data_IF_529962105287
#
_entry.id   IF_529962105287
#
_cell.length_a   1.000
_cell.length_b   1.000
_cell.length_c   1.000
_cell.angle_alpha   90.00
_cell.angle_beta   90.00
_cell.angle_gamma   90.00
#
_symmetry.space_group_name_H-M   'P 1'
#
loop_
_entity.id
_entity.type
_entity.pdbx_description
1 polymer ?
#
# COMPACT_ATOMS: atom_id res chain seq x y z
N UNK A 1 -13.96 -13.74 59.90
CA UNK A 1 -13.54 -14.21 58.94
C UNK A 1 -14.53 -14.18 57.84
N UNK A 2 -14.75 -12.62 56.88
CA UNK A 2 -15.92 -12.39 56.04
C UNK A 2 -15.63 -12.62 54.34
N UNK A 3 -16.42 -14.06 54.71
CA UNK A 3 -16.32 -14.28 52.91
C UNK A 3 -16.50 -14.23 52.04
N UNK A 4 -17.43 -12.61 52.14
CA UNK A 4 -17.28 -11.88 51.07
C UNK A 4 -16.02 -11.34 50.31
N UNK A 5 -15.30 -10.80 51.06
CA UNK A 5 -14.03 -10.68 51.05
C UNK A 5 -13.20 -11.63 50.20
N UNK A 6 -13.25 -13.14 50.35
CA UNK A 6 -12.53 -13.93 50.25
C UNK A 6 -12.35 -14.26 48.23
N UNK A 7 -13.90 -14.29 48.38
CA UNK A 7 -14.68 -14.36 46.98
C UNK A 7 -14.33 -13.04 45.79
N UNK A 8 -14.22 -12.05 46.97
CA UNK A 8 -13.62 -10.71 45.41
C UNK A 8 -12.17 -10.76 45.49
N UNK A 9 -11.14 -11.20 46.68
CA UNK A 9 -10.28 -11.55 46.19
C UNK A 9 -9.50 -12.49 44.81
N UNK A 10 -10.65 -14.12 45.53
CA UNK A 10 -10.43 -14.63 43.98
C UNK A 10 -10.52 -14.38 42.49
N UNK A 11 -11.43 -13.39 42.54
CA UNK A 11 -12.24 -12.89 41.10
C UNK A 11 -10.69 -11.92 40.82
N UNK A 12 -10.25 -11.11 41.53
CA UNK A 12 -9.13 -10.24 41.16
C UNK A 12 -8.22 -10.88 40.85
N UNK A 13 -7.72 -11.85 41.34
CA UNK A 13 -6.45 -12.62 40.64
C UNK A 13 -6.83 -13.32 39.71
N UNK A 14 -8.07 -13.73 39.41
CA UNK A 14 -8.59 -14.36 38.21
C UNK A 14 -8.32 -13.75 36.90
N UNK A 15 -8.76 -12.30 37.22
CA UNK A 15 -8.41 -10.94 36.31
C UNK A 15 -7.10 -10.32 35.95
N UNK A 16 -6.21 -10.76 37.29
CA UNK A 16 -4.96 -10.38 37.21
C UNK A 16 -4.40 -11.36 35.91
N UNK A 17 -5.04 -12.51 36.22
CA UNK A 17 -4.17 -13.83 35.24
C UNK A 17 -4.92 -13.37 33.82
N UNK A 18 -5.80 -13.32 33.62
CA UNK A 18 -6.59 -13.15 32.52
C UNK A 18 -5.89 -11.72 31.67
N UNK A 19 -5.39 -10.94 32.14
CA UNK A 19 -4.52 -9.94 31.67
C UNK A 19 -2.79 -10.15 31.45
N UNK A 20 -2.57 -10.20 32.44
CA UNK A 20 -1.33 -11.51 32.46
C UNK A 20 -1.64 -12.00 30.82
N UNK A 21 -2.42 -12.36 31.04
CA UNK A 21 -1.90 -13.65 29.53
C UNK A 21 -2.22 -12.92 28.57
N UNK A 22 -3.04 -11.69 28.30
CA UNK A 22 -3.63 -11.17 27.69
C UNK A 22 -2.11 -9.81 26.92
N UNK A 23 -1.44 -9.68 27.62
CA UNK A 23 -0.72 -8.84 27.52
C UNK A 23 1.02 -9.52 27.34
N UNK A 24 0.81 -11.14 27.57
CA UNK A 24 1.76 -11.77 27.08
C UNK A 24 1.27 -12.09 25.52
N UNK A 25 0.39 -12.46 25.11
CA UNK A 25 -0.26 -12.51 23.73
C UNK A 25 0.61 -11.53 22.87
N UNK A 26 0.06 -10.66 23.11
CA UNK A 26 0.15 -8.95 22.50
C UNK A 26 1.62 -8.37 22.35
N UNK A 27 2.37 -8.81 23.53
CA UNK A 27 3.53 -9.19 23.35
C UNK A 27 4.46 -9.56 22.38
N UNK A 28 3.59 -11.12 22.28
CA UNK A 28 4.30 -12.04 21.22
C UNK A 28 3.77 -11.54 19.86
N UNK A 29 2.59 -11.28 19.69
CA UNK A 29 2.24 -10.87 18.22
C UNK A 29 2.90 -9.09 17.89
N UNK A 30 3.69 -8.45 18.68
CA UNK A 30 4.35 -7.29 18.83
C UNK A 30 5.85 -7.73 18.13
N UNK A 31 6.28 -8.70 18.69
CA UNK A 31 7.74 -9.21 18.36
C UNK A 31 7.33 -10.05 17.23
N UNK A 32 6.60 -10.71 16.77
CA UNK A 32 6.11 -10.96 15.39
C UNK A 32 6.02 -10.21 14.47
N UNK A 33 5.33 -9.46 14.98
CA UNK A 33 4.86 -7.93 13.77
C UNK A 33 6.32 -7.32 13.57
N UNK A 34 7.04 -6.85 14.51
CA UNK A 34 8.53 -5.86 14.32
C UNK A 34 9.21 -7.29 13.49
N UNK A 35 9.42 -8.59 13.42
CA UNK A 35 10.57 -9.29 12.89
C UNK A 35 10.30 -8.99 11.14
N UNK A 36 8.82 -9.48 11.36
CA UNK A 36 8.19 -9.18 9.78
C UNK A 36 8.63 -7.82 9.18
N UNK A 37 8.25 -7.01 10.07
CA UNK A 37 8.48 -5.40 9.50
C UNK A 37 10.42 -5.10 9.00
N UNK A 38 11.02 -5.36 9.73
CA UNK A 38 12.22 -5.87 9.63
C UNK A 38 12.74 -6.31 8.70
N UNK A 39 12.11 -7.84 8.77
CA UNK A 39 12.98 -8.56 7.21
C UNK A 39 11.72 -8.23 5.97
N UNK A 40 11.13 -6.95 5.45
CA UNK A 40 10.58 -6.55 5.14
C UNK A 40 11.64 -5.17 4.66
N UNK A 41 11.67 -4.50 5.34
CA UNK A 41 12.16 -3.04 5.23
C UNK A 41 14.08 -3.30 4.91
N UNK A 42 14.70 -4.37 5.32
CA UNK A 42 15.84 -4.74 4.50
C UNK A 42 16.00 -5.25 3.34
N UNK A 43 14.91 -5.77 2.70
CA UNK A 43 14.77 -5.43 1.30
C UNK A 43 14.92 -4.37 0.39
N UNK A 44 14.09 -3.54 1.00
CA UNK A 44 13.69 -1.59 0.56
C UNK A 44 15.31 -0.87 0.38
N UNK A 45 15.41 -0.62 -0.70
CA UNK A 45 16.30 0.30 -0.88
C UNK A 45 16.42 1.45 -0.32
N UNK A 46 15.02 1.87 -0.72
CA UNK A 46 14.26 3.56 -0.12
C UNK A 46 13.30 3.36 0.78
N UNK A 47 12.57 4.61 1.11
CA UNK A 47 12.10 4.52 2.13
C UNK A 47 10.36 4.42 1.54
N UNK A 48 9.61 3.37 1.85
CA UNK A 48 8.76 2.83 1.20
C UNK A 48 7.52 3.61 0.49
N UNK A 49 7.29 4.50 1.58
CA UNK A 49 6.38 5.56 1.58
C UNK A 49 6.62 6.73 0.30
N UNK A 50 7.74 7.16 0.31
CA UNK A 50 8.07 7.72 -0.80
C UNK A 50 8.43 7.56 -1.97
N UNK A 51 8.59 6.14 -1.93
CA UNK A 51 9.25 5.61 -3.49
C UNK A 51 7.73 5.00 -4.07
N UNK A 52 6.64 4.79 -3.38
CA UNK A 52 5.19 4.42 -3.47
C UNK A 52 4.20 6.32 -4.26
N UNK A 53 4.65 6.58 -3.32
CA UNK A 53 4.11 8.13 -3.52
C UNK A 53 4.40 8.45 -5.13
N UNK A 54 5.89 8.61 -5.09
CA UNK A 54 6.98 8.91 -6.42
C UNK A 54 6.20 8.42 -7.50
N UNK A 55 6.20 7.13 -7.20
CA UNK A 55 5.90 6.05 -8.61
C UNK A 55 4.07 6.69 -8.72
N UNK A 56 3.30 6.42 -7.99
CA UNK A 56 1.69 6.87 -7.70
C UNK A 56 2.23 8.53 -8.71
N UNK A 57 2.73 9.27 -8.82
CA UNK A 57 2.93 10.53 -9.10
C UNK A 57 3.28 10.28 -10.76
N UNK A 58 4.20 9.79 -10.78
CA UNK A 58 5.00 9.63 -12.25
C UNK A 58 4.25 8.53 -12.92
N UNK A 59 3.50 7.68 -12.61
CA UNK A 59 2.14 7.09 -13.24
C UNK A 59 0.76 7.89 -13.46
N UNK A 60 0.64 8.68 -13.05
CA UNK A 60 -0.37 9.95 -13.23
C UNK A 60 0.27 10.93 -14.22
N UNK A 61 0.77 11.41 -14.24
CA UNK A 61 1.62 12.21 -14.83
C UNK A 61 1.71 11.47 -16.77
N UNK A 62 2.18 10.43 -16.59
CA UNK A 62 2.26 9.62 -17.68
C UNK A 62 1.09 9.30 -18.24
N UNK A 63 0.01 8.74 -17.65
CA UNK A 63 -1.36 8.56 -18.04
C UNK A 63 -1.74 9.93 -18.82
N UNK A 64 -1.58 11.05 -17.81
CA UNK A 64 -2.03 12.64 -18.32
C UNK A 64 -1.77 12.84 -19.41
N UNK A 65 -0.28 12.51 -19.37
CA UNK A 65 0.01 13.17 -20.92
C UNK A 65 0.03 12.34 -22.21
N UNK A 66 -0.33 10.53 -21.94
CA UNK A 66 -0.63 9.77 -23.00
C UNK A 66 -1.80 10.46 -23.21
N UNK A 67 -2.78 10.07 -22.28
CA UNK A 67 -3.96 10.49 -22.92
C UNK A 67 -4.54 11.53 -23.60
N UNK A 68 -3.90 12.86 -23.61
CA UNK A 68 -3.59 14.26 -24.10
C UNK A 68 -2.94 13.96 -25.61
N UNK A 69 -1.94 13.53 -25.56
CA UNK A 69 -1.22 12.89 -26.68
C UNK A 69 -2.10 12.14 -27.70
N UNK A 70 -2.89 11.09 -27.26
CA UNK A 70 -3.66 9.93 -27.71
C UNK A 70 -5.05 10.78 -28.32
N UNK A 71 -5.54 11.87 -27.78
CA UNK A 71 -6.28 12.48 -27.93
C UNK A 71 -6.54 13.55 -29.15
N UNK A 72 -5.11 13.90 -29.25
CA UNK A 72 -4.32 14.87 -30.15
C UNK A 72 -4.26 14.05 -31.64
N UNK A 73 -3.74 13.22 -31.59
CA UNK A 73 -3.30 12.36 -32.39
C UNK A 73 -4.42 11.29 -32.73
N UNK A 74 -5.55 11.24 -32.42
CA UNK A 74 -6.92 11.22 -33.07
C UNK A 74 -7.47 12.18 -33.68
N UNK A 75 -7.66 13.23 -33.11
CA UNK A 75 -7.55 15.09 -34.08
C UNK A 75 -7.20 15.18 -35.36
N UNK A 76 -5.85 14.51 -35.54
CA UNK A 76 -5.02 14.75 -36.64
C UNK A 76 -5.65 13.68 -37.57
N UNK A 77 -5.39 12.31 -37.49
CA UNK A 77 -5.84 11.06 -37.76
C UNK A 77 -7.11 11.47 -38.69
N UNK A 78 -8.24 12.17 -37.95
CA UNK A 78 -9.96 12.67 -38.06
C UNK A 78 -9.12 13.39 -39.68
N UNK A 79 -8.55 14.51 -39.06
CA UNK A 79 -8.34 15.95 -39.95
C UNK A 79 -7.78 15.29 -41.48
N UNK A 80 -6.55 14.22 -41.47
CA UNK A 80 -5.75 13.17 -42.56
C UNK A 80 -6.78 12.26 -43.76
N UNK A 81 -7.98 11.82 -42.70
CA UNK A 81 -8.85 11.16 -43.49
C UNK A 81 -7.77 9.85 -43.08
N UNK A 82 -6.91 9.21 -42.06
CA UNK A 82 -6.13 8.04 -41.90
C UNK A 82 -6.25 7.44 -40.96
N UNK A 83 -5.71 6.23 -40.42
CA UNK A 83 -5.84 5.78 -39.30
C UNK A 83 -4.76 6.38 -38.28
N UNK A 84 -5.75 6.25 -37.20
CA UNK A 84 -4.77 6.53 -35.55
C UNK A 84 -2.95 5.90 -35.80
N UNK A 85 -3.52 5.16 -35.78
CA UNK A 85 -2.11 4.27 -36.18
C UNK A 85 -1.24 4.55 -36.59
N UNK A 86 -1.36 5.07 -37.94
CA UNK A 86 -0.32 5.53 -39.05
C UNK A 86 0.20 6.77 -38.92
N UNK A 87 -0.42 7.97 -38.14
CA UNK A 87 -0.47 9.30 -37.17
C UNK A 87 0.80 8.69 -36.13
N UNK A 88 0.44 7.86 -35.04
CA UNK A 88 1.24 6.89 -34.33
C UNK A 88 2.38 6.85 -34.54
N UNK A 89 2.37 5.62 -35.69
CA UNK A 89 3.68 5.54 -35.91
C UNK A 89 4.89 6.59 -36.95
N UNK A 90 4.36 7.64 -37.64
CA UNK A 90 4.90 9.01 -38.01
C UNK A 90 5.48 9.56 -36.85
N UNK A 91 4.75 9.78 -35.53
CA UNK A 91 5.21 10.34 -34.63
C UNK A 91 6.53 9.53 -33.85
N UNK A 92 6.50 8.34 -34.05
CA UNK A 92 7.25 7.79 -33.57
C UNK A 92 7.08 6.78 -32.09
N UNK A 93 5.20 6.79 -31.28
CA UNK A 93 4.61 6.49 -30.77
C UNK A 93 4.25 4.99 -31.24
N UNK A 94 4.41 4.31 -30.28
CA UNK A 94 4.21 2.67 -30.41
C UNK A 94 3.48 1.74 -29.40
N UNK A 95 2.63 1.36 -29.75
CA UNK A 95 1.80 0.74 -28.67
C UNK A 95 1.66 -0.20 -27.58
N UNK A 96 3.29 -0.09 -27.25
CA UNK A 96 3.60 -1.15 -26.53
C UNK A 96 4.35 -0.39 -25.52
N UNK A 97 4.60 0.74 -25.21
CA UNK A 97 4.81 1.83 -24.05
C UNK A 97 3.65 2.58 -23.40
#
# INVERSE_FOLDING_TARGET
>A
MDPTKETKSYRDQQRIATLRASIASLEAKHAQLEASLNSVTTQLIDNPNTTCERYTQLLHEYNDIKDVGQGLMGLIADARGVRQIEVEKEFGVSGED
#
